data_IF_610097637485
#
_entry.id   IF_610097637485
#
_cell.length_a   1.000
_cell.length_b   1.000
_cell.length_c   1.000
_cell.angle_alpha   90.00
_cell.angle_beta   90.00
_cell.angle_gamma   90.00
#
_symmetry.space_group_name_H-M   'P 1'
#
loop_
_entity.id
_entity.type
_entity.pdbx_description
1 polymer ?
#
# COMPACT_ATOMS: atom_id res chain seq x y z
N UNK A 1 12.44 -21.75 -20.69
CA UNK A 1 11.46 -21.07 -19.84
C UNK A 1 10.45 -21.01 -20.31
N UNK A 2 9.68 -21.72 -19.34
CA UNK A 2 8.01 -21.78 -19.45
C UNK A 2 7.49 -20.35 -19.19
N UNK A 3 7.03 -20.06 -20.82
CA UNK A 3 6.17 -18.45 -20.47
C UNK A 3 4.98 -18.59 -19.82
N UNK A 4 4.90 -18.35 -18.42
CA UNK A 4 3.45 -17.62 -17.68
C UNK A 4 2.54 -17.20 -19.01
N UNK A 5 1.29 -18.38 -19.54
CA UNK A 5 0.60 -17.83 -20.47
C UNK A 5 0.38 -16.41 -19.46
N UNK A 6 0.12 -15.57 -20.56
CA UNK A 6 -0.13 -14.12 -20.17
C UNK A 6 -1.58 -13.33 -19.99
N UNK A 7 -2.14 -14.66 -19.00
CA UNK A 7 -3.49 -14.20 -18.35
C UNK A 7 -3.29 -14.83 -17.21
N UNK A 8 -2.58 -15.58 -16.59
CA UNK A 8 -3.09 -15.97 -15.07
C UNK A 8 -2.80 -14.96 -14.15
N UNK A 9 -4.15 -14.71 -14.08
CA UNK A 9 -4.46 -13.79 -12.88
C UNK A 9 -3.68 -13.48 -11.56
N UNK A 10 -3.76 -15.03 -10.95
CA UNK A 10 -2.81 -15.50 -10.19
C UNK A 10 -1.23 -14.64 -9.93
N UNK A 11 -0.60 -14.83 -11.16
CA UNK A 11 0.65 -14.54 -11.39
C UNK A 11 0.20 -12.89 -11.78
N UNK A 12 -0.45 -12.30 -12.17
CA UNK A 12 -1.16 -10.84 -12.73
C UNK A 12 -0.94 -9.88 -10.89
N UNK A 13 -1.87 -10.45 -9.85
CA UNK A 13 -2.02 -10.19 -9.19
C UNK A 13 -0.81 -10.34 -7.80
N UNK A 14 0.02 -11.17 -8.13
CA UNK A 14 1.16 -11.46 -7.35
C UNK A 14 2.03 -10.26 -7.75
N UNK A 15 2.03 -9.91 -8.70
CA UNK A 15 3.41 -8.44 -9.21
C UNK A 15 2.94 -7.42 -8.64
N UNK A 16 1.83 -7.20 -8.06
CA UNK A 16 1.00 -6.34 -6.12
C UNK A 16 1.77 -7.04 -5.20
N UNK A 17 0.81 -8.16 -5.20
CA UNK A 17 0.59 -8.38 -3.89
C UNK A 17 2.21 -8.49 -3.44
N UNK A 18 3.09 -9.64 -4.04
CA UNK A 18 4.45 -9.74 -3.40
C UNK A 18 5.41 -8.99 -3.65
N UNK A 19 5.19 -7.53 -3.67
CA UNK A 19 6.06 -6.44 -3.64
C UNK A 19 6.96 -6.38 -2.22
N UNK A 20 7.98 -6.65 -2.15
CA UNK A 20 8.55 -6.38 -0.81
C UNK A 20 7.61 -5.25 0.19
N UNK A 21 7.70 -5.74 1.44
CA UNK A 21 6.19 -4.65 2.54
C UNK A 21 4.90 -4.41 1.37
N UNK A 22 4.59 -4.89 0.61
CA UNK A 22 3.34 -5.04 0.18
C UNK A 22 2.39 -5.80 0.94
N UNK A 23 2.23 -7.04 1.45
CA UNK A 23 1.82 -8.01 1.85
C UNK A 23 1.65 -7.51 3.92
N UNK A 24 2.48 -6.60 4.12
CA UNK A 24 2.66 -6.13 5.90
C UNK A 24 1.99 -4.82 5.70
N UNK A 25 1.46 -3.93 4.80
CA UNK A 25 0.92 -2.83 4.87
C UNK A 25 -0.34 -3.37 4.33
N UNK A 26 -1.19 -4.32 3.72
CA UNK A 26 -2.31 -4.72 3.60
C UNK A 26 -2.95 -5.45 4.70
N UNK A 27 -1.97 -6.11 5.22
CA UNK A 27 -2.04 -6.72 6.61
C UNK A 27 -2.75 -5.84 7.62
N UNK A 28 -2.04 -4.57 7.64
CA UNK A 28 -2.25 -3.70 9.00
C UNK A 28 -3.71 -2.77 8.48
N UNK A 29 -3.83 -2.56 7.22
CA UNK A 29 -5.18 -1.93 6.85
C UNK A 29 -6.26 -3.34 7.33
N UNK A 30 -6.09 -4.49 6.59
CA UNK A 30 -7.05 -5.45 6.78
C UNK A 30 -7.48 -5.35 8.56
N UNK A 31 -6.80 -4.93 9.50
CA UNK A 31 -6.34 -5.16 10.77
C UNK A 31 -7.26 -3.50 11.38
N UNK A 32 -7.49 -2.87 10.24
CA UNK A 32 -8.33 -1.60 10.53
C UNK A 32 -7.09 -0.60 11.10
N UNK A 33 -5.77 -0.36 10.45
CA UNK A 33 -5.23 0.83 10.51
C UNK A 33 -5.54 1.51 9.52
N UNK A 34 -5.88 2.93 9.68
CA UNK A 34 -6.69 3.72 8.85
C UNK A 34 -5.91 4.98 8.96
N UNK A 35 -4.75 5.26 9.30
CA UNK A 35 -3.70 6.14 9.35
C UNK A 35 -2.00 5.89 9.16
N UNK A 36 -1.71 7.00 8.03
CA UNK A 36 -0.57 6.16 7.34
C UNK A 36 1.17 5.76 8.98
N UNK A 37 0.58 6.53 10.08
CA UNK A 37 1.22 6.09 11.20
C UNK A 37 0.87 4.79 11.59
N UNK A 38 -0.61 4.58 11.86
CA UNK A 38 -0.91 2.87 11.85
C UNK A 38 -0.13 2.31 11.55
N UNK A 39 -0.25 2.57 9.72
CA UNK A 39 0.37 1.40 9.11
C UNK A 39 1.41 1.65 9.10
N UNK A 40 2.52 2.44 9.53
CA UNK A 40 3.87 2.37 9.61
C UNK A 40 4.14 1.58 11.00
N UNK A 41 3.58 1.84 12.11
CA UNK A 41 3.96 1.37 13.26
C UNK A 41 3.83 -0.46 13.03
N UNK A 42 3.37 -0.93 12.25
CA UNK A 42 2.63 -1.83 12.26
C UNK A 42 3.86 -2.94 10.73
N UNK A 43 4.57 -2.30 10.60
CA UNK A 43 5.85 -2.29 9.86
C UNK A 43 7.29 -1.92 10.31
N UNK A 44 8.01 -3.14 10.76
CA UNK A 44 9.11 -2.51 11.77
C UNK A 44 10.39 -2.38 10.24
N UNK A 45 10.56 -1.69 10.12
CA UNK A 45 11.95 -1.34 9.29
C UNK A 45 11.36 -1.09 7.59
N UNK A 46 10.64 -0.21 7.48
CA UNK A 46 9.74 -0.02 6.46
C UNK A 46 9.65 1.77 6.83
N UNK A 47 10.78 2.17 5.61
CA UNK A 47 10.87 3.73 5.49
C UNK A 47 9.16 4.21 5.05
N UNK A 48 9.75 5.52 6.00
CA UNK A 48 7.84 5.97 5.41
C UNK A 48 7.68 6.42 3.90
N UNK A 49 9.01 6.95 3.10
CA UNK A 49 8.82 7.50 1.99
C UNK A 49 8.66 6.49 1.06
N UNK A 50 8.91 4.57 1.06
CA UNK A 50 8.50 3.89 0.42
C UNK A 50 7.39 3.28 1.01
N UNK A 51 6.56 3.51 2.25
CA UNK A 51 5.45 3.77 2.74
C UNK A 51 4.39 4.03 1.74
N UNK A 52 5.04 5.68 1.62
CA UNK A 52 3.93 6.62 0.36
C UNK A 52 4.14 6.16 -0.50
N UNK A 53 4.79 5.38 -0.71
CA UNK A 53 5.63 5.07 -2.50
C UNK A 53 4.59 3.55 -2.44
N UNK A 54 4.35 2.67 -1.67
CA UNK A 54 3.67 1.66 -1.86
C UNK A 54 2.14 1.80 -1.85
N UNK A 55 1.90 2.71 -0.91
CA UNK A 55 0.33 3.40 -1.07
C UNK A 55 -0.11 3.97 -1.97
N UNK A 56 0.39 4.69 -3.12
CA UNK A 56 0.07 5.35 -4.09
C UNK A 56 0.23 3.61 -5.18
N UNK A 57 1.08 3.17 -5.09
CA UNK A 57 1.14 2.08 -6.30
C UNK A 57 -0.51 1.27 -5.97
N UNK A 58 -0.57 0.77 -4.60
CA UNK A 58 -2.08 0.08 -4.38
C UNK A 58 -3.18 0.77 -4.85
N UNK A 59 -3.22 2.07 -4.38
CA UNK A 59 -4.52 3.11 -5.13
C UNK A 59 -4.48 3.03 -6.80
N UNK A 60 -3.28 3.29 -6.94
CA UNK A 60 -3.30 2.63 -8.71
C UNK A 60 -3.58 1.72 -9.08
N UNK A 61 -3.26 0.49 -8.78
CA UNK A 61 -3.46 -0.64 -8.42
C UNK A 61 -4.98 -0.97 -8.29
N UNK A 62 -5.79 0.25 -8.02
CA UNK A 62 -7.36 0.10 -7.45
C UNK A 62 -7.55 -1.13 -6.24
N UNK A 63 -6.12 -1.51 -5.38
CA UNK A 63 -6.42 -2.01 -4.02
C UNK A 63 -6.90 -1.03 -2.74
N UNK A 64 -6.20 -0.44 -2.80
CA UNK A 64 -6.16 0.57 -1.79
C UNK A 64 -6.73 2.19 -2.21
N UNK A 65 -7.87 2.54 -1.25
CA UNK A 65 -8.55 3.85 -1.55
C UNK A 65 -8.28 4.73 -0.71
N UNK A 66 -7.68 5.87 -0.63
CA UNK A 66 -7.49 7.36 0.71
C UNK A 66 -8.65 7.87 0.78
N UNK A 67 -8.72 7.86 2.15
CA UNK A 67 -9.88 8.27 2.97
C UNK A 67 -9.44 9.30 3.85
N UNK A 68 -10.20 10.09 3.16
CA UNK A 68 -9.67 11.93 3.78
C UNK A 68 -10.63 11.53 5.45
N UNK A 69 -9.37 11.66 6.44
CA UNK A 69 -9.81 11.90 7.42
C UNK A 69 -11.19 13.70 7.66
N UNK A 70 -12.35 12.37 8.07
CA UNK A 70 -13.32 13.98 8.17
C UNK A 70 -13.51 15.14 9.23
N UNK A 71 -11.84 15.02 9.98
CA UNK A 71 -11.62 16.29 10.73
C UNK A 71 -10.07 16.43 10.82
N UNK A 72 -9.10 15.95 9.99
CA UNK A 72 -7.89 16.26 9.83
C UNK A 72 -7.32 17.86 9.63
N UNK A 73 -6.91 18.64 10.09
CA UNK A 73 -5.90 19.70 10.14
C UNK A 73 -4.45 19.27 9.04
N UNK A 74 -5.44 19.52 7.44
CA UNK A 74 -4.05 18.90 6.69
C UNK A 74 -3.05 20.12 6.62
N UNK A 75 -2.03 20.42 7.23
CA UNK A 75 -0.91 21.46 7.07
C UNK A 75 -0.72 20.93 5.44
N UNK A 76 -1.12 21.81 4.82
CA UNK A 76 -0.58 22.21 3.10
C UNK A 76 1.16 21.90 3.33
N UNK A 77 1.49 21.88 2.21
CA UNK A 77 3.05 21.56 1.67
C UNK A 77 3.25 22.46 1.46
N UNK A 78 3.86 23.99 2.20
CA UNK A 78 4.40 25.20 1.59
C UNK A 78 5.37 24.58 0.60
N UNK A 79 6.23 25.21 -0.67
CA UNK A 79 6.86 25.05 -0.62
C UNK A 79 7.41 23.91 -1.88
#
# INVERSE_FOLDING_TARGET
MHSYQQSCPVARGAEVFAERWTPMIMRNILYGCHGFNEIAAGAPGLSRSLLTKRLAELERAGVNRDHPKENGHGSAPEG
#
